data_IF_724585319367
#
_entry.id   IF_724585319367
#
_cell.length_a   1.000
_cell.length_b   1.000
_cell.length_c   1.000
_cell.angle_alpha   90.00
_cell.angle_beta   90.00
_cell.angle_gamma   90.00
#
_symmetry.space_group_name_H-M   'P 1'
#
loop_
_entity.id
_entity.type
_entity.pdbx_description
1 polymer ?
#
# COMPACT_ATOMS: atom_id res chain seq x y z
N UNK A 1 39.04 -54.12 -32.57
CA UNK A 1 38.07 -53.30 -33.22
C UNK A 1 37.83 -52.08 -31.76
N UNK A 2 38.34 -50.58 -32.75
CA UNK A 2 38.39 -49.79 -31.84
C UNK A 2 37.22 -48.86 -32.06
N UNK A 3 36.60 -48.73 -30.68
CA UNK A 3 35.33 -48.27 -30.90
C UNK A 3 35.33 -46.14 -30.22
N UNK A 4 35.29 -45.70 -31.07
CA UNK A 4 35.49 -43.87 -31.33
C UNK A 4 34.35 -43.44 -30.03
N UNK A 5 34.46 -43.15 -28.99
CA UNK A 5 34.04 -42.04 -28.14
C UNK A 5 34.01 -41.41 -28.74
N UNK A 6 33.45 -40.94 -29.36
CA UNK A 6 33.20 -38.83 -29.94
C UNK A 6 32.43 -38.49 -28.38
N UNK A 7 33.89 -38.30 -27.68
CA UNK A 7 33.21 -37.09 -26.64
C UNK A 7 32.74 -35.51 -26.81
N UNK A 8 31.69 -35.66 -26.99
CA UNK A 8 31.29 -33.87 -26.88
C UNK A 8 31.74 -33.17 -26.32
N UNK A 9 32.71 -31.98 -27.24
CA UNK A 9 33.05 -30.88 -26.28
C UNK A 9 32.42 -29.99 -25.14
N UNK A 10 32.08 -30.28 -24.51
CA UNK A 10 31.07 -29.19 -23.28
C UNK A 10 31.54 -28.11 -23.89
N UNK A 11 30.90 -26.57 -24.43
CA UNK A 11 31.23 -25.60 -24.26
C UNK A 11 31.25 -24.96 -23.02
N UNK A 12 32.31 -24.54 -22.57
CA UNK A 12 32.36 -23.63 -21.21
C UNK A 12 31.74 -22.20 -21.66
N UNK A 13 31.10 -21.78 -20.49
CA UNK A 13 30.93 -20.27 -20.67
C UNK A 13 32.33 -19.85 -20.79
N UNK A 14 32.45 -18.84 -21.35
CA UNK A 14 33.58 -18.09 -20.88
C UNK A 14 33.53 -17.05 -20.09
N UNK A 15 34.11 -16.52 -19.29
CA UNK A 15 34.89 -15.33 -18.24
C UNK A 15 34.42 -14.20 -18.43
N UNK A 16 34.54 -14.02 -19.78
CA UNK A 16 34.35 -12.26 -20.51
C UNK A 16 32.95 -12.31 -20.79
N UNK A 17 32.33 -13.92 -21.50
CA UNK A 17 30.64 -13.25 -21.42
C UNK A 17 29.40 -13.27 -20.02
N UNK A 18 30.50 -14.01 -19.22
CA UNK A 18 29.79 -13.95 -18.23
C UNK A 18 30.04 -12.49 -17.02
N UNK A 19 31.37 -11.85 -17.26
CA UNK A 19 31.89 -10.31 -17.00
C UNK A 19 30.94 -9.40 -17.58
N UNK A 20 30.24 -9.37 -18.83
CA UNK A 20 29.54 -8.24 -20.10
C UNK A 20 28.27 -8.42 -19.30
N UNK A 21 27.60 -9.94 -18.95
CA UNK A 21 26.30 -10.08 -18.67
C UNK A 21 26.35 -9.16 -17.01
N UNK A 22 26.86 -9.61 -16.13
CA UNK A 22 26.16 -8.75 -14.73
C UNK A 22 26.98 -7.56 -14.86
N UNK A 23 27.50 -6.67 -15.93
CA UNK A 23 27.93 -5.86 -16.36
C UNK A 23 26.43 -4.83 -16.66
N UNK A 24 26.11 -5.72 -17.88
CA UNK A 24 24.51 -4.72 -18.21
C UNK A 24 23.33 -4.75 -17.32
N UNK A 25 23.63 -6.10 -16.19
CA UNK A 25 22.32 -6.37 -15.18
C UNK A 25 22.67 -5.37 -13.83
N UNK A 26 24.22 -4.96 -13.93
CA UNK A 26 24.22 -4.00 -12.54
C UNK A 26 23.68 -2.48 -13.38
N UNK A 27 24.12 -2.01 -14.60
CA UNK A 27 23.56 -0.80 -15.30
C UNK A 27 21.61 -1.18 -14.99
N UNK A 28 21.37 -1.90 -15.21
CA UNK A 28 19.57 -2.01 -15.10
C UNK A 28 18.99 -1.99 -14.05
N UNK A 29 20.10 -2.73 -13.30
CA UNK A 29 19.38 -2.60 -11.74
C UNK A 29 19.59 -1.10 -11.05
N UNK A 30 20.79 -0.39 -11.54
CA UNK A 30 21.14 0.57 -10.63
C UNK A 30 19.60 1.82 -11.11
N UNK A 31 19.10 1.63 -12.14
CA UNK A 31 18.28 2.36 -12.34
C UNK A 31 16.86 1.86 -12.00
N UNK A 32 16.91 0.57 -12.01
CA UNK A 32 14.96 -0.25 -11.64
C UNK A 32 15.09 -0.11 -10.17
N UNK A 33 16.30 -0.14 -9.09
CA UNK A 33 15.79 -0.32 -7.62
C UNK A 33 15.09 0.96 -7.34
N UNK A 34 15.56 2.44 -7.39
CA UNK A 34 15.17 3.41 -7.40
C UNK A 34 13.66 3.70 -7.42
N UNK A 35 13.67 3.46 -8.87
CA UNK A 35 12.42 3.43 -9.46
C UNK A 35 11.09 2.24 -8.77
N UNK A 36 11.34 1.20 -8.94
CA UNK A 36 10.76 -0.09 -8.55
C UNK A 36 10.41 0.20 -6.61
N UNK A 37 11.20 1.15 -5.90
CA UNK A 37 10.28 1.56 -5.07
C UNK A 37 9.76 2.36 -4.35
N UNK A 38 10.07 3.31 -5.37
CA UNK A 38 8.96 4.29 -5.66
C UNK A 38 7.84 4.20 -5.97
N UNK A 39 7.65 2.57 -6.78
CA UNK A 39 6.43 2.25 -7.40
C UNK A 39 5.45 1.37 -6.01
N UNK A 40 6.32 1.32 -5.24
CA UNK A 40 5.75 0.39 -4.22
C UNK A 40 4.91 1.32 -3.02
N UNK A 41 5.90 2.00 -3.00
CA UNK A 41 5.49 3.51 -2.29
C UNK A 41 3.61 4.08 -2.41
N UNK A 42 4.02 3.98 -3.83
CA UNK A 42 2.76 4.66 -4.94
C UNK A 42 1.12 3.34 -4.55
N UNK A 43 1.69 2.05 -4.88
CA UNK A 43 0.92 1.61 -4.48
C UNK A 43 0.26 1.26 -3.11
N UNK A 44 0.98 1.67 -2.30
CA UNK A 44 0.73 1.21 -0.64
C UNK A 44 0.20 2.63 -0.81
N UNK A 45 0.15 3.70 -1.08
CA UNK A 45 -0.57 5.18 -0.89
C UNK A 45 -2.18 4.98 -1.38
N UNK A 46 -2.34 4.32 -2.74
CA UNK A 46 -3.39 3.44 -3.47
C UNK A 46 -4.13 2.85 -2.36
N UNK A 47 -3.56 1.65 -1.82
CA UNK A 47 -4.37 1.05 -0.98
C UNK A 47 -5.02 1.70 0.14
N UNK A 48 -4.36 2.54 0.70
CA UNK A 48 -4.62 3.36 1.67
C UNK A 48 -5.73 4.42 1.34
N UNK A 49 -5.69 5.64 0.30
CA UNK A 49 -6.54 6.02 -0.39
C UNK A 49 -8.17 5.07 -0.63
N UNK A 50 -7.56 4.18 -1.51
CA UNK A 50 -9.11 2.96 -1.73
C UNK A 50 -9.75 2.56 -0.02
N UNK A 51 -9.03 2.51 0.66
CA UNK A 51 -9.57 1.85 1.78
C UNK A 51 -9.98 3.26 2.32
N UNK A 52 -9.71 4.13 2.20
CA UNK A 52 -10.84 5.70 2.98
C UNK A 52 -11.69 5.60 2.20
N UNK A 53 -11.91 5.44 0.86
CA UNK A 53 -13.39 5.66 0.11
C UNK A 53 -14.38 4.57 0.62
N UNK A 54 -13.46 3.09 1.12
CA UNK A 54 -14.71 2.34 1.31
C UNK A 54 -15.19 3.09 2.76
N UNK A 55 -14.28 3.58 3.65
CA UNK A 55 -14.93 3.75 4.97
C UNK A 55 -15.49 4.73 4.91
N UNK A 56 -15.72 5.97 4.03
CA UNK A 56 -16.56 6.98 3.57
C UNK A 56 -17.57 6.38 3.01
N UNK A 57 -18.12 5.48 2.53
CA UNK A 57 -19.08 5.34 1.87
C UNK A 57 -19.81 4.28 2.97
N UNK A 58 -19.29 3.78 3.77
CA UNK A 58 -19.47 2.75 4.98
C UNK A 58 -19.94 4.05 5.42
N UNK A 59 -19.48 5.14 6.28
CA UNK A 59 -20.17 5.82 6.94
C UNK A 59 -21.41 6.69 6.42
N UNK A 60 -21.79 7.28 5.31
CA UNK A 60 -22.99 7.47 4.32
C UNK A 60 -23.73 6.70 4.64
N UNK A 61 -23.69 5.16 5.05
CA UNK A 61 -24.42 4.04 5.03
C UNK A 61 -25.04 4.53 6.49
N UNK A 62 -23.94 4.35 7.39
CA UNK A 62 -24.11 4.32 8.91
C UNK A 62 -25.07 5.49 8.83
N UNK A 63 -24.80 6.59 8.43
CA UNK A 63 -25.71 8.26 8.53
C UNK A 63 -27.31 7.55 8.12
N UNK A 64 -27.66 7.13 6.87
CA UNK A 64 -28.81 6.65 6.36
C UNK A 64 -29.36 6.04 7.44
N UNK A 65 -28.55 5.15 7.62
CA UNK A 65 -29.53 3.79 9.17
C UNK A 65 -30.29 4.37 10.42
N UNK A 66 -28.92 5.31 10.84
CA UNK A 66 -29.02 5.46 11.99
C UNK A 66 -28.95 7.25 12.70
N UNK A 67 -28.85 8.05 10.98
CA UNK A 67 -28.93 9.17 11.43
C UNK A 67 -28.34 9.93 11.75
N UNK A 68 -26.84 9.22 12.37
CA UNK A 68 -25.55 9.28 12.92
C UNK A 68 -24.14 8.58 12.43
N UNK A 69 -23.02 9.88 12.65
CA UNK A 69 -21.72 8.97 11.76
C UNK A 69 -21.26 8.32 13.15
N UNK A 70 -20.30 7.43 12.40
CA UNK A 70 -19.15 6.73 13.99
C UNK A 70 -18.59 7.20 13.84
N UNK A 71 -18.01 6.81 15.26
CA UNK A 71 -16.08 7.18 15.43
C UNK A 71 -15.43 5.78 15.26
N UNK A 72 -14.54 6.09 14.96
CA UNK A 72 -13.35 4.76 14.93
C UNK A 72 -12.23 5.32 15.76
N UNK A 73 -11.60 4.52 17.07
CA UNK A 73 -10.27 4.80 16.90
C UNK A 73 -9.13 3.89 16.17
N UNK A 74 -8.36 4.51 16.19
CA UNK A 74 -7.38 3.62 15.33
C UNK A 74 -7.14 2.32 15.40
N UNK A 75 -7.17 1.74 14.17
CA UNK A 75 -6.92 0.49 13.97
C UNK A 75 -6.71 -0.16 12.80
N UNK A 76 -5.30 -1.21 12.51
CA UNK A 76 -4.61 -0.96 11.60
C UNK A 76 -5.61 -2.70 11.19
N UNK A 77 -5.61 -3.00 9.73
CA UNK A 77 -6.01 -4.08 8.78
C UNK A 77 -4.90 -4.99 9.22
N UNK A 78 -5.08 -5.97 8.30
CA UNK A 78 -6.50 -6.52 7.54
C UNK A 78 -7.61 -6.69 8.07
N UNK A 79 -8.98 -5.56 8.55
CA UNK A 79 -10.36 -6.02 8.52
C UNK A 79 -11.02 -6.21 7.42
N UNK A 80 -12.00 -7.48 7.69
CA UNK A 80 -12.67 -7.87 6.61
C UNK A 80 -13.99 -7.03 7.03
N UNK A 81 -14.06 -6.69 8.21
CA UNK A 81 -15.68 -5.63 8.62
C UNK A 81 -15.26 -5.40 9.80
N UNK A 82 -15.46 -3.77 9.76
CA UNK A 82 -15.26 -3.03 11.31
C UNK A 82 -16.39 -3.53 11.65
N UNK A 83 -16.30 -3.73 13.16
CA UNK A 83 -17.62 -3.94 14.41
C UNK A 83 -18.26 -2.76 14.61
N UNK A 84 -17.63 -1.50 14.49
CA UNK A 84 -18.43 0.15 14.96
C UNK A 84 -19.07 0.30 13.66
N UNK A 85 -18.18 -0.21 12.42
CA UNK A 85 -18.56 0.40 11.15
C UNK A 85 -18.95 -0.53 9.77
N UNK A 86 -20.07 -1.35 9.97
CA UNK A 86 -20.41 -3.02 9.10
C UNK A 86 -20.29 -1.82 7.67
N UNK A 87 -19.32 -3.31 7.09
CA UNK A 87 -18.93 -2.84 5.78
C UNK A 87 -17.91 -2.37 5.06
N UNK A 88 -17.23 -1.43 6.07
CA UNK A 88 -15.88 -0.94 5.70
C UNK A 88 -14.79 -2.10 6.35
N UNK A 89 -14.06 -1.94 5.11
CA UNK A 89 -12.46 -2.98 5.02
C UNK A 89 -11.59 -2.09 5.21
N UNK A 90 -10.73 -2.67 5.46
CA UNK A 90 -9.29 -2.41 5.42
C UNK A 90 -8.36 -3.52 5.04
N UNK A 91 -7.46 -2.94 4.10
CA UNK A 91 -6.28 -3.86 3.58
C UNK A 91 -4.92 -3.92 4.46
N UNK A 92 -4.12 -4.71 4.22
CA UNK A 92 -2.78 -5.13 4.99
C UNK A 92 -2.42 -4.05 5.68
N UNK A 93 -1.95 -3.56 6.80
CA UNK A 93 -1.31 -2.63 7.32
C UNK A 93 -1.68 -0.93 6.55
N UNK A 94 -3.28 -1.00 6.49
CA UNK A 94 -3.42 -0.12 6.53
C UNK A 94 -3.86 0.66 7.98
N UNK A 95 -3.39 1.36 8.47
CA UNK A 95 -4.52 1.99 9.73
C UNK A 95 -5.35 3.34 9.32
N UNK A 96 -6.25 2.87 9.84
CA UNK A 96 -7.56 3.84 9.69
C UNK A 96 -8.19 4.27 11.30
N UNK A 97 -8.67 6.02 11.16
CA UNK A 97 -9.61 6.58 12.12
C UNK A 97 -10.29 6.95 11.82
N UNK A 98 -11.32 7.45 12.30
CA UNK A 98 -12.96 8.19 12.21
C UNK A 98 -13.41 8.87 13.50
N UNK A 99 -13.34 10.44 13.13
CA UNK A 99 -13.39 11.06 14.32
C UNK A 99 -14.78 11.99 14.01
N UNK A 100 -15.44 11.49 14.15
CA UNK A 100 -17.02 12.01 14.08
C UNK A 100 -17.38 13.49 15.26
N UNK A 101 -17.17 14.54 14.86
CA UNK A 101 -17.14 15.95 15.24
C UNK A 101 -18.20 16.40 15.54
N UNK A 102 -19.46 15.86 15.10
CA UNK A 102 -21.02 15.94 15.29
C UNK A 102 -21.83 14.87 14.73
N UNK A 103 -22.74 14.80 15.05
CA UNK A 103 -23.48 13.81 14.28
C UNK A 103 -23.81 14.00 12.86
N UNK A 104 -23.34 15.00 12.08
CA UNK A 104 -23.97 15.09 10.98
C UNK A 104 -22.18 16.00 10.26
N UNK A 105 -21.08 15.02 10.69
CA UNK A 105 -19.86 15.68 10.16
C UNK A 105 -18.78 14.39 11.18
N UNK A 106 -17.93 14.24 10.04
CA UNK A 106 -16.32 13.34 10.26
C UNK A 106 -15.85 13.35 9.71
N UNK A 107 -14.70 13.06 9.92
CA UNK A 107 -13.00 13.33 9.28
C UNK A 107 -12.63 11.60 9.62
N UNK A 108 -12.53 10.57 8.64
CA UNK A 108 -11.76 9.83 8.43
C UNK A 108 -10.23 9.99 7.72
N UNK A 109 -9.60 9.23 8.35
CA UNK A 109 -8.13 9.22 8.34
C UNK A 109 -7.60 7.64 7.71
N UNK A 110 -7.09 7.67 6.67
CA UNK A 110 -6.24 6.61 6.80
C UNK A 110 -4.55 6.32 6.15
N UNK A 111 -3.79 5.80 6.61
CA UNK A 111 -2.43 5.70 6.04
C UNK A 111 -1.64 4.18 6.21
N UNK A 112 -1.40 4.25 5.31
CA UNK A 112 -0.75 2.79 5.07
C UNK A 112 1.41 2.40 5.71
N UNK A 113 1.40 1.78 6.25
CA UNK A 113 2.84 1.91 7.40
C UNK A 113 3.79 2.01 6.05
N UNK A 114 3.90 1.49 5.50
CA UNK A 114 5.13 1.27 4.14
C UNK A 114 4.87 2.52 2.63
N UNK A 115 3.38 3.11 2.93
CA UNK A 115 3.22 4.78 2.43
C UNK A 115 3.77 5.87 2.97
N UNK A 116 3.89 6.91 2.53
CA UNK A 116 4.13 8.22 2.67
C UNK A 116 3.15 9.17 3.16
N UNK A 117 1.95 8.70 3.18
CA UNK A 117 1.25 9.85 2.94
C UNK A 117 -0.09 9.85 3.65
N UNK A 118 -0.87 10.47 4.01
CA UNK A 118 -2.05 10.19 4.92
C UNK A 118 -2.83 10.79 4.31
N UNK A 119 -4.19 10.22 4.44
CA UNK A 119 -5.22 10.23 3.29
C UNK A 119 -6.31 10.91 4.60
N UNK A 120 -7.24 11.86 4.03
CA UNK A 120 -7.95 12.31 4.97
C UNK A 120 -9.44 13.01 4.39
N UNK A 121 -10.24 12.43 4.65
CA UNK A 121 -11.83 12.56 3.78
C UNK A 121 -12.78 13.20 4.99
N UNK A 122 -13.65 13.65 4.73
CA UNK A 122 -14.99 14.39 5.00
C UNK A 122 -16.62 14.07 4.69
N UNK A 123 -17.46 14.36 5.44
CA UNK A 123 -18.58 14.01 4.83
C UNK A 123 -19.07 14.94 3.67
N UNK A 124 -18.25 16.15 3.31
CA UNK A 124 -18.74 16.40 1.89
C UNK A 124 -17.97 16.24 0.65
N UNK A 125 -17.29 14.80 0.65
CA UNK A 125 -16.87 14.14 -0.19
C UNK A 125 -15.45 14.45 -0.68
N UNK A 126 -14.56 15.62 0.08
CA UNK A 126 -13.55 15.86 -0.14
C UNK A 126 -12.48 15.22 0.54
N UNK A 127 -11.53 14.77 -0.39
CA UNK A 127 -10.45 13.58 -0.13
C UNK A 127 -9.02 14.71 -0.19
N UNK A 128 -8.25 14.43 0.68
CA UNK A 128 -7.33 15.25 0.98
C UNK A 128 -6.35 14.60 1.44
N UNK A 129 -4.55 14.62 1.22
CA UNK A 129 -3.55 14.14 1.24
C UNK A 129 -2.55 15.04 1.72
N UNK A 130 -1.71 14.43 2.95
CA UNK A 130 -0.33 15.17 3.64
C UNK A 130 0.68 14.05 3.51
N UNK A 131 1.79 14.59 3.33
CA UNK A 131 3.01 13.98 3.48
C UNK A 131 3.36 13.60 4.52
N UNK A 132 3.52 12.30 5.00
CA UNK A 132 3.70 11.90 6.35
C UNK A 132 5.29 12.63 6.41
N UNK A 133 5.72 13.23 7.64
CA UNK A 133 7.11 13.72 8.19
C UNK A 133 8.00 12.47 8.58
N UNK A 134 9.01 12.28 8.81
CA UNK A 134 9.79 11.18 8.66
C UNK A 134 9.56 10.42 10.13
N UNK A 135 8.93 9.27 10.38
CA UNK A 135 9.09 8.48 11.62
C UNK A 135 7.40 8.87 12.57
N UNK A 136 6.69 9.41 12.22
CA UNK A 136 5.61 9.23 13.01
C UNK A 136 4.64 9.15 12.22
N UNK A 137 3.65 8.07 12.31
CA UNK A 137 2.17 7.47 11.79
C UNK A 137 1.30 8.37 12.67
N UNK A 138 0.66 9.53 11.96
CA UNK A 138 -0.21 10.43 12.36
C UNK A 138 -1.45 9.28 13.10
N UNK A 139 -1.54 8.11 12.93
CA UNK A 139 -3.06 7.42 13.55
C UNK A 139 -2.67 6.62 14.54
N UNK A 140 -1.05 6.55 14.94
CA UNK A 140 -0.40 5.98 16.13
C UNK A 140 -0.77 4.52 16.17
N UNK A 141 -1.02 3.73 15.01
CA UNK A 141 -1.16 2.42 14.61
C UNK A 141 -0.44 1.94 13.78
#
# INVERSE_FOLDING_TARGET
>A
MNYLNKKKAEKGFTLIELMIVVAIIGILAAIAIPQFASYRVKAFNSSAESDLRNIMTAEEAAYTDNGTYVSLTAIAGPQSSLTSLPGAKLGDKVCAKVSSASSTAYTAQTEHKLGNKTYTGANTGTISDTTKTEGNYSLGC
#
